data_IF_705271040372
#
_entry.id   IF_705271040372
#
_cell.length_a   1.000
_cell.length_b   1.000
_cell.length_c   1.000
_cell.angle_alpha   90.00
_cell.angle_beta   90.00
_cell.angle_gamma   90.00
#
_symmetry.space_group_name_H-M   'P 1'
#
loop_
_entity.id
_entity.type
_entity.pdbx_description
1 polymer ?
#
# COMPACT_ATOMS: atom_id res chain seq x y z
N UNK A 1 8.58 -30.67 -12.82
CA UNK A 1 7.95 -29.29 -13.66
C UNK A 1 8.64 -28.03 -13.00
N UNK A 2 9.55 -27.34 -14.09
CA UNK A 2 9.69 -26.37 -14.41
C UNK A 2 9.22 -25.20 -14.46
N UNK A 3 9.48 -24.05 -13.47
CA UNK A 3 8.44 -22.74 -13.97
C UNK A 3 9.07 -21.88 -14.85
N UNK A 4 8.52 -21.79 -15.95
CA UNK A 4 9.26 -20.47 -17.27
C UNK A 4 8.68 -19.32 -16.54
N UNK A 5 9.82 -18.52 -15.79
CA UNK A 5 10.01 -17.24 -14.99
C UNK A 5 9.47 -16.23 -16.43
N UNK A 6 8.62 -15.19 -16.44
CA UNK A 6 8.77 -14.41 -17.51
C UNK A 6 8.23 -13.09 -16.63
N UNK A 7 8.63 -11.69 -17.27
CA UNK A 7 8.41 -10.47 -16.71
C UNK A 7 9.43 -9.72 -15.96
N UNK A 8 10.43 -10.43 -15.91
CA UNK A 8 11.99 -10.19 -15.18
C UNK A 8 11.98 -8.26 -15.36
N UNK A 9 11.98 -7.41 -13.96
CA UNK A 9 12.09 -5.94 -14.23
C UNK A 9 13.34 -5.94 -13.12
N UNK A 10 14.58 -5.14 -13.82
CA UNK A 10 15.78 -4.83 -12.91
C UNK A 10 16.07 -3.34 -12.77
N UNK A 11 16.33 -2.80 -11.94
CA UNK A 11 17.08 -1.33 -11.74
C UNK A 11 18.19 -1.07 -12.40
N UNK A 12 19.53 -2.10 -12.47
CA UNK A 12 20.45 -2.24 -12.47
C UNK A 12 20.38 -1.89 -14.21
N UNK A 13 21.07 -1.15 -15.34
CA UNK A 13 21.17 -1.06 -16.34
C UNK A 13 22.11 -2.29 -17.35
N UNK A 14 22.92 -2.44 -16.43
CA UNK A 14 24.25 -3.68 -17.29
C UNK A 14 23.24 -5.28 -17.02
N UNK A 15 22.79 -5.56 -15.84
CA UNK A 15 22.05 -6.68 -15.61
C UNK A 15 20.21 -6.75 -16.52
N UNK A 16 19.71 -5.34 -17.16
CA UNK A 16 19.02 -5.06 -17.59
C UNK A 16 19.15 -5.97 -19.02
N UNK A 17 20.64 -5.30 -19.67
CA UNK A 17 21.02 -4.93 -20.74
C UNK A 17 21.45 -6.82 -21.14
N UNK A 18 21.89 -7.81 -20.08
CA UNK A 18 21.91 -9.17 -20.35
C UNK A 18 20.93 -10.08 -20.12
N UNK A 19 19.87 -9.20 -19.93
CA UNK A 19 18.88 -10.06 -19.93
C UNK A 19 18.13 -10.92 -21.03
N UNK A 20 17.56 -12.17 -21.41
CA UNK A 20 17.17 -12.36 -23.09
C UNK A 20 15.72 -11.10 -23.24
N UNK A 21 15.39 -10.75 -24.31
CA UNK A 21 14.48 -10.02 -24.79
C UNK A 21 13.10 -10.33 -23.85
N UNK A 22 13.40 -12.14 -24.31
CA UNK A 22 11.66 -12.71 -23.86
C UNK A 22 11.81 -12.66 -22.29
N UNK A 23 11.80 -12.61 -21.93
CA UNK A 23 11.99 -12.56 -20.23
C UNK A 23 11.74 -11.31 -19.66
N UNK A 24 12.30 -9.98 -20.57
CA UNK A 24 11.42 -8.77 -20.01
C UNK A 24 10.23 -8.40 -19.87
N UNK A 25 10.48 -7.38 -19.21
CA UNK A 25 8.88 -6.60 -18.84
C UNK A 25 8.82 -5.67 -20.23
N UNK A 26 7.69 -5.24 -20.42
CA UNK A 26 7.62 -4.00 -21.15
C UNK A 26 7.43 -2.69 -21.05
N UNK A 27 7.23 -3.06 -19.05
CA UNK A 27 6.40 -1.94 -18.63
C UNK A 27 8.02 -1.25 -17.59
N UNK A 28 7.94 0.07 -16.91
CA UNK A 28 8.92 0.20 -16.23
C UNK A 28 8.50 0.79 -15.01
N UNK A 29 7.50 0.43 -15.29
CA UNK A 29 6.23 0.56 -13.54
C UNK A 29 5.70 -0.47 -13.31
N UNK A 30 5.69 -0.84 -12.75
CA UNK A 30 4.80 -2.30 -12.33
C UNK A 30 4.06 -2.30 -10.68
N UNK A 31 2.86 -2.68 -10.54
CA UNK A 31 2.36 -2.94 -9.43
C UNK A 31 2.40 -4.52 -8.79
N UNK A 32 3.03 -4.14 -7.40
CA UNK A 32 3.19 -5.17 -6.74
C UNK A 32 2.45 -5.25 -5.22
N UNK A 33 2.10 -5.83 -4.95
CA UNK A 33 1.26 -6.42 -3.43
C UNK A 33 0.70 -4.89 -3.19
N UNK A 34 -0.05 -3.76 -4.00
CA UNK A 34 -0.46 -2.80 -3.90
C UNK A 34 0.78 -1.49 -3.91
N UNK A 35 1.57 -1.54 -3.88
CA UNK A 35 2.92 -0.68 -4.39
C UNK A 35 2.79 -0.54 -5.77
N UNK A 36 3.38 0.43 -6.56
CA UNK A 36 3.85 0.96 -7.48
C UNK A 36 5.74 0.83 -7.57
N UNK A 37 6.35 0.32 -8.34
CA UNK A 37 7.84 0.52 -8.56
C UNK A 37 8.11 1.31 -9.84
N UNK A 38 8.99 1.93 -9.56
CA UNK A 38 9.54 2.63 -10.83
C UNK A 38 10.38 2.26 -10.93
N UNK A 39 11.29 1.06 -11.84
CA UNK A 39 12.54 0.49 -12.01
C UNK A 39 13.54 1.12 -12.32
N UNK A 40 13.20 2.75 -13.22
CA UNK A 40 14.31 3.50 -13.72
C UNK A 40 14.46 4.37 -12.52
N UNK A 41 13.85 4.97 -11.46
CA UNK A 41 14.15 5.87 -10.30
C UNK A 41 14.24 5.31 -9.44
N UNK A 42 14.28 3.91 -9.01
CA UNK A 42 14.41 2.67 -8.05
C UNK A 42 13.27 3.27 -7.25
N UNK A 43 11.91 3.49 -7.39
CA UNK A 43 11.22 4.19 -6.45
C UNK A 43 9.74 3.29 -6.38
N UNK A 44 10.01 3.50 -4.84
CA UNK A 44 8.28 2.53 -4.32
C UNK A 44 7.79 3.29 -3.99
N UNK A 45 6.37 3.25 -4.36
CA UNK A 45 5.11 4.41 -4.06
C UNK A 45 4.24 3.56 -3.43
N UNK A 46 3.91 3.93 -2.39
CA UNK A 46 2.13 3.59 -1.66
C UNK A 46 1.50 4.20 -1.70
N UNK A 47 0.26 3.92 -2.22
CA UNK A 47 -1.03 4.71 -2.12
C UNK A 47 -1.63 4.69 -0.68
N UNK A 48 -1.93 6.01 -0.13
CA UNK A 48 -2.86 6.07 1.08
C UNK A 48 -4.21 6.66 0.65
N UNK A 49 -5.01 5.48 1.48
CA UNK A 49 -6.68 6.46 1.66
C UNK A 49 -6.89 7.32 2.24
N UNK A 50 -7.34 8.35 1.54
CA UNK A 50 -7.88 10.07 1.67
C UNK A 50 -8.97 9.24 2.70
N UNK A 51 -8.20 10.02 3.44
CA UNK A 51 -9.88 10.10 5.04
C UNK A 51 -10.19 11.79 4.49
N UNK A 52 -11.45 11.81 3.85
CA UNK A 52 -12.17 13.26 3.77
C UNK A 52 -13.28 12.81 4.52
N UNK A 53 -13.74 11.75 5.32
CA UNK A 53 -15.20 11.96 5.74
C UNK A 53 -14.64 12.39 7.30
N UNK A 54 -15.71 13.69 8.06
CA UNK A 54 -15.62 14.41 9.08
C UNK A 54 -16.05 13.61 10.10
N UNK A 55 -17.30 13.04 10.18
CA UNK A 55 -17.60 12.10 10.83
C UNK A 55 -18.31 10.74 10.39
N UNK A 56 -16.95 9.96 10.52
CA UNK A 56 -17.22 8.33 9.86
C UNK A 56 -18.28 7.61 10.77
N UNK A 57 -18.54 6.42 10.30
CA UNK A 57 -19.31 5.39 10.76
C UNK A 57 -18.10 4.35 11.12
N UNK A 58 -18.02 3.00 12.01
CA UNK A 58 -17.09 1.94 12.07
C UNK A 58 -17.40 1.23 10.99
N UNK A 59 -17.62 1.27 9.84
CA UNK A 59 -17.55 0.75 8.52
C UNK A 59 -17.06 1.42 8.13
N UNK A 60 -17.11 2.90 7.69
CA UNK A 60 -16.04 3.78 7.02
C UNK A 60 -14.59 3.74 7.22
N UNK A 61 -14.57 3.65 8.70
CA UNK A 61 -13.20 3.64 8.81
C UNK A 61 -12.45 2.20 8.99
N UNK A 62 -12.79 1.39 9.39
CA UNK A 62 -12.29 -0.51 8.58
C UNK A 62 -12.44 -0.45 6.91
N UNK A 63 -13.40 0.26 6.27
CA UNK A 63 -13.21 0.46 4.67
C UNK A 63 -11.81 1.69 4.38
N UNK A 64 -11.14 2.55 5.17
CA UNK A 64 -10.11 3.25 4.63
C UNK A 64 -8.74 2.92 5.36
N UNK A 65 -8.92 1.94 6.09
CA UNK A 65 -7.92 1.03 6.82
C UNK A 65 -7.40 0.13 5.61
N UNK A 66 -8.50 -0.73 5.42
CA UNK A 66 -8.45 -1.76 4.33
C UNK A 66 -7.63 -1.40 2.84
N UNK A 67 -8.18 -0.11 2.41
CA UNK A 67 -7.56 0.85 1.66
C UNK A 67 -6.47 1.33 0.81
N UNK A 68 -5.94 0.82 2.53
CA UNK A 68 -4.46 0.95 2.75
C UNK A 68 -3.27 0.14 3.52
N UNK A 69 -3.39 -1.02 2.29
CA UNK A 69 -2.47 -1.77 2.29
C UNK A 69 -0.82 -2.46 2.51
N UNK A 70 -0.27 -2.64 3.46
CA UNK A 70 1.62 -2.02 3.70
C UNK A 70 1.89 -3.25 4.15
N UNK A 71 2.33 -4.39 3.41
CA UNK A 71 3.00 -5.71 3.80
C UNK A 71 4.12 -5.59 4.34
N UNK A 72 5.34 -4.59 3.43
CA UNK A 72 6.20 -4.04 4.07
C UNK A 72 6.86 -3.41 5.47
N UNK A 73 5.48 -2.47 5.89
CA UNK A 73 5.81 -1.75 6.90
C UNK A 73 6.58 -0.46 6.70
N UNK A 74 6.28 -0.20 5.18
CA UNK A 74 7.13 1.07 4.89
C UNK A 74 6.18 1.71 5.39
N UNK A 75 5.47 2.22 5.73
CA UNK A 75 4.30 3.50 5.83
C UNK A 75 3.70 3.31 7.19
N UNK A 76 4.45 2.34 8.36
CA UNK A 76 4.51 2.24 9.88
C UNK A 76 4.18 3.50 10.50
N UNK A 77 4.68 4.22 10.24
CA UNK A 77 4.63 5.51 11.06
C UNK A 77 3.10 5.96 11.02
N UNK A 78 2.40 5.18 9.91
CA UNK A 78 0.52 6.07 9.16
C UNK A 78 0.18 5.26 9.75
N UNK A 79 0.84 3.84 10.02
CA UNK A 79 -0.66 2.24 10.00
C UNK A 79 -0.75 2.08 11.36
N UNK A 80 0.45 2.61 12.33
CA UNK A 80 0.12 2.41 13.22
C UNK A 80 -0.93 2.89 14.53
N UNK A 81 -0.73 4.04 14.14
CA UNK A 81 -1.72 4.99 15.03
C UNK A 81 -3.12 4.60 14.49
N UNK A 82 -3.46 4.78 13.06
CA UNK A 82 -4.28 3.86 12.38
C UNK A 82 -5.02 2.80 13.01
N UNK A 83 -3.82 1.71 13.14
CA UNK A 83 -4.62 0.20 13.53
C UNK A 83 -4.84 0.60 15.16
N UNK A 84 -4.39 1.49 15.94
CA UNK A 84 -5.18 1.84 17.69
C UNK A 84 -6.02 2.90 17.00
N UNK A 85 -6.36 3.45 16.47
CA UNK A 85 -7.43 3.82 16.58
C UNK A 85 -8.83 2.99 15.83
N UNK A 86 -8.39 1.94 15.39
CA UNK A 86 -9.51 1.06 14.75
C UNK A 86 -10.03 0.02 16.11
N UNK A 87 -9.06 -0.17 17.36
CA UNK A 87 -8.78 -1.21 18.06
C UNK A 87 -9.38 0.25 19.20
N UNK A 88 -9.34 1.27 19.78
CA UNK A 88 -10.50 1.67 19.74
C UNK A 88 -12.12 1.76 19.65
N UNK A 89 -12.31 2.02 18.33
CA UNK A 89 -13.18 2.13 17.61
C UNK A 89 -13.84 0.66 17.63
N UNK A 90 -13.51 -0.70 17.71
CA UNK A 90 -13.90 -1.81 18.08
C UNK A 90 -14.14 -2.19 19.77
N UNK A 91 -13.34 -1.40 20.63
CA UNK A 91 -13.87 -1.19 21.74
C UNK A 91 -14.85 -0.57 22.28
N UNK A 92 -15.29 0.64 21.33
CA UNK A 92 -16.73 0.99 21.32
C UNK A 92 -18.01 0.14 20.90
N UNK A 93 -18.94 -0.35 21.82
CA UNK A 93 -19.70 -1.31 21.60
C UNK A 93 -20.96 -0.50 20.67
N UNK A 94 -20.65 0.48 19.64
CA UNK A 94 -21.28 0.79 18.42
C UNK A 94 -21.11 -0.26 17.32
N UNK A 95 -22.31 0.09 16.74
CA UNK A 95 -22.67 -0.72 15.59
C UNK A 95 -22.37 -0.20 14.31
N UNK A 96 -21.78 -1.14 13.00
CA UNK A 96 -21.40 -0.87 11.87
C UNK A 96 -21.51 0.53 11.01
N UNK A 97 -22.87 1.06 11.24
CA UNK A 97 -23.37 2.43 10.48
C UNK A 97 -23.39 3.24 11.57
N UNK A 98 -23.25 2.98 12.93
CA UNK A 98 -23.33 4.43 13.78
C UNK A 98 -21.85 4.82 13.52
N UNK A 99 -22.09 6.47 13.93
CA UNK A 99 -21.31 7.42 13.91
C UNK A 99 -20.19 7.15 15.03
N UNK A 100 -19.05 7.96 15.31
CA UNK A 100 -18.20 7.96 16.06
C UNK A 100 -18.48 8.34 17.29
N UNK A 101 -17.88 7.92 18.89
CA UNK A 101 -18.10 8.85 19.89
C UNK A 101 -16.76 10.17 19.72
N UNK A 102 -17.57 11.18 20.69
CA UNK A 102 -16.97 12.34 19.93
C UNK A 102 -15.14 12.10 20.47
N UNK A 103 -14.95 11.07 21.53
CA UNK A 103 -13.23 11.14 21.64
C UNK A 103 -12.39 10.65 21.11
N UNK A 104 -13.37 9.60 20.27
CA UNK A 104 -12.61 8.62 18.98
C UNK A 104 -12.96 9.90 17.56
N UNK A 105 -13.66 10.56 17.48
CA UNK A 105 -13.71 11.64 16.76
C UNK A 105 -12.49 12.45 16.41
N UNK A 106 -11.83 13.22 17.68
CA UNK A 106 -10.54 13.94 17.79
C UNK A 106 -9.70 13.04 16.94
N UNK A 107 -9.34 11.72 17.63
CA UNK A 107 -8.35 11.11 17.28
C UNK A 107 -8.14 10.67 15.72
N UNK A 108 -9.73 10.39 15.20
CA UNK A 108 -9.48 10.30 13.72
C UNK A 108 -9.48 11.52 13.14
N UNK A 109 -9.83 13.05 13.68
CA UNK A 109 -9.61 14.77 12.90
C UNK A 109 -7.82 14.55 12.53
N UNK A 110 -7.08 14.03 14.04
CA UNK A 110 -5.59 13.98 14.27
C UNK A 110 -4.87 13.47 13.04
N UNK A 111 -5.70 12.00 12.88
CA UNK A 111 -4.76 11.10 11.76
C UNK A 111 -5.23 11.78 9.98
N UNK A 112 -6.48 12.33 9.96
CA UNK A 112 -6.91 12.52 8.94
C UNK A 112 -5.96 14.13 9.03
N UNK A 113 -5.53 15.23 9.61
CA UNK A 113 -4.64 15.98 9.07
C UNK A 113 -3.18 15.33 9.31
N UNK A 114 -2.44 14.28 9.73
CA UNK A 114 -1.44 14.14 9.57
C UNK A 114 -1.08 13.60 8.56
N UNK A 115 -2.46 12.49 7.67
CA UNK A 115 -2.30 12.32 6.36
C UNK A 115 -2.72 13.09 5.78
N UNK A 116 -1.70 14.18 4.77
CA UNK A 116 -1.67 14.97 3.93
C UNK A 116 -1.85 14.36 2.77
N UNK A 117 -0.80 13.81 2.44
CA UNK A 117 -0.14 12.88 0.64
C UNK A 117 -0.82 11.62 0.54
N UNK A 118 -1.31 12.01 -0.35
CA UNK A 118 -1.87 10.69 -0.86
C UNK A 118 -0.76 9.98 -1.40
N UNK A 119 0.09 9.85 -1.52
CA UNK A 119 0.71 8.91 -1.86
C UNK A 119 2.21 9.21 -1.58
N UNK A 120 2.55 8.23 -0.84
CA UNK A 120 3.90 8.53 -0.28
C UNK A 120 5.29 7.46 -1.38
N UNK A 121 6.55 8.10 -1.76
CA UNK A 121 7.50 7.11 -2.10
C UNK A 121 8.77 7.18 -1.99
N UNK A 122 8.99 6.43 -1.31
CA UNK A 122 10.51 5.44 -1.40
C UNK A 122 11.49 5.82 -2.10
N UNK A 123 12.46 6.13 -2.06
CA UNK A 123 14.02 5.78 -2.81
C UNK A 123 14.90 4.97 -2.23
N UNK A 124 14.20 3.56 -1.86
CA UNK A 124 15.60 2.34 -1.74
C UNK A 124 16.03 1.66 -2.46
N UNK A 125 17.09 1.08 -2.40
CA UNK A 125 17.35 0.02 -2.85
C UNK A 125 16.80 -0.83 -2.97
N UNK A 126 15.66 -1.38 -3.81
CA UNK A 126 14.82 -2.36 -3.65
C UNK A 126 14.96 -3.01 -5.06
N UNK A 127 15.55 -4.45 -4.63
CA UNK A 127 15.76 -5.63 -5.64
C UNK A 127 14.53 -6.14 -5.37
N UNK A 128 13.75 -5.79 -6.48
CA UNK A 128 11.83 -6.90 -6.58
C UNK A 128 11.93 -7.54 -7.33
N UNK A 129 12.03 -8.89 -7.28
CA UNK A 129 11.79 -9.77 -8.15
C UNK A 129 10.59 -10.11 -7.97
N UNK A 130 9.88 -9.88 -9.53
CA UNK A 130 8.68 -10.13 -9.39
C UNK A 130 8.17 -11.72 -10.20
N UNK A 131 7.83 -12.21 -9.04
CA UNK A 131 6.90 -13.65 -9.57
C UNK A 131 5.42 -13.39 -10.53
N UNK A 132 5.44 -13.21 -10.93
CA UNK A 132 3.98 -12.80 -11.79
C UNK A 132 3.68 -14.63 -11.89
N UNK A 133 2.28 -14.98 -11.06
CA UNK A 133 2.22 -16.33 -11.23
C UNK A 133 0.75 -15.82 -12.15
N UNK A 134 1.19 -16.40 -13.35
CA UNK A 134 -0.22 -17.04 -14.36
C UNK A 134 -0.83 -17.58 -13.76
N UNK A 135 -1.93 -17.50 -13.09
CA UNK A 135 -3.09 -18.41 -12.31
C UNK A 135 -3.43 -19.36 -13.61
N UNK A 136 -3.38 -20.48 -13.90
CA UNK A 136 -4.13 -21.58 -14.88
C UNK A 136 -4.69 -22.58 -13.50
N UNK A 137 -6.19 -22.35 -13.32
CA UNK A 137 -6.81 -23.05 -12.89
C UNK A 137 -6.96 -23.82 -13.92
#
# INVERSE_FOLDING_TARGET
MGMNLREFIVNDREIWESLPPEVRTKHHIIKLLGYRWNAIEDTLTVKIAKMNIDNPTKRQVASKFAETFDPLGLIAAITVPLKRLIKKVWESEKGWNDKLPPEIKKDWRLIQKAITDPEISCKDRFVMITITQISTF
#
